data_IF_481999127651
#
_entry.id   IF_481999127651
#
_cell.length_a   1.000
_cell.length_b   1.000
_cell.length_c   1.000
_cell.angle_alpha   90.00
_cell.angle_beta   90.00
_cell.angle_gamma   90.00
#
_symmetry.space_group_name_H-M   'P 1'
#
loop_
_entity.id
_entity.type
_entity.pdbx_description
1 polymer ?
#
# COMPACT_ATOMS: atom_id res chain seq x y z
N UNK A 1 -0.36 4.15 -4.86
CA UNK A 1 -0.29 4.99 -2.95
C UNK A 1 -1.14 4.33 -2.40
N UNK A 2 -2.20 4.13 -2.47
CA UNK A 2 -3.27 3.75 -1.33
C UNK A 2 -3.04 3.11 -0.42
N UNK A 3 -2.13 1.78 -0.60
CA UNK A 3 -1.87 0.67 0.07
C UNK A 3 -0.28 1.01 1.04
N UNK A 4 0.28 2.01 0.56
CA UNK A 4 1.64 2.58 1.48
C UNK A 4 0.96 3.63 2.20
N UNK A 5 -0.01 4.40 1.96
CA UNK A 5 -0.93 5.39 3.26
C UNK A 5 -1.85 4.57 4.33
N UNK A 6 -2.32 3.07 3.55
CA UNK A 6 -3.00 2.78 4.74
C UNK A 6 -2.00 2.42 5.59
N UNK A 7 -0.87 1.40 5.03
CA UNK A 7 0.13 0.82 5.81
C UNK A 7 0.90 1.52 6.77
N UNK A 8 1.01 3.03 6.59
CA UNK A 8 1.60 3.80 7.17
C UNK A 8 1.13 4.58 8.00
N UNK A 9 -0.53 4.14 8.66
CA UNK A 9 -1.26 4.14 9.57
C UNK A 9 -0.63 3.11 10.12
N UNK A 10 -0.67 2.44 10.31
CA UNK A 10 -0.03 0.77 11.03
C UNK A 10 0.07 0.23 10.02
N UNK A 11 0.25 -1.46 10.94
CA UNK A 11 0.22 -2.57 10.44
C UNK A 11 -1.60 -3.11 9.85
N UNK A 12 -1.38 -3.91 9.32
CA UNK A 12 -2.86 -3.99 8.44
C UNK A 12 -3.08 -5.57 7.98
N UNK A 13 -3.92 -6.11 8.15
CA UNK A 13 -4.29 -7.68 7.24
C UNK A 13 -4.71 -7.24 6.13
N UNK A 14 -4.39 -8.35 5.63
CA UNK A 14 -4.80 -8.42 3.68
C UNK A 14 -6.43 -7.94 3.71
N UNK A 15 -7.05 -8.43 4.53
CA UNK A 15 -8.53 -8.21 4.67
C UNK A 15 -8.81 -7.19 5.31
N UNK A 16 -8.50 -6.66 6.03
CA UNK A 16 -8.29 -5.05 6.07
C UNK A 16 -8.15 -3.99 4.57
N UNK A 17 -6.83 -4.41 4.74
CA UNK A 17 -6.35 -3.58 3.44
C UNK A 17 -7.28 -3.88 2.31
N UNK A 18 -7.84 -4.69 2.17
CA UNK A 18 -9.19 -5.15 1.08
C UNK A 18 -10.28 -4.53 1.58
N UNK A 19 -11.01 -4.08 2.41
CA UNK A 19 -12.05 -3.80 3.07
C UNK A 19 -11.57 -2.24 3.27
N UNK A 20 -10.62 -1.93 3.06
CA UNK A 20 -10.32 -0.41 2.82
C UNK A 20 -10.44 0.35 1.67
N UNK A 21 -9.96 -1.06 0.96
CA UNK A 21 -9.41 -0.25 -0.38
C UNK A 21 -10.71 -0.30 -1.74
N UNK A 22 -11.28 -1.23 -0.76
CA UNK A 22 -12.51 -1.63 -1.37
C UNK A 22 -12.19 -2.42 -2.44
N UNK A 23 -10.87 -3.61 -2.32
CA UNK A 23 -10.41 -4.57 -3.71
C UNK A 23 -10.53 -5.61 -2.72
N UNK A 24 -10.74 -6.67 -3.89
CA UNK A 24 -10.87 -8.30 -4.03
C UNK A 24 -9.14 -8.61 -3.97
N UNK A 25 -9.45 -9.47 -3.13
CA UNK A 25 -7.84 -10.26 -2.40
C UNK A 25 -6.98 -10.41 -3.38
N UNK A 26 -7.25 -11.61 -4.61
CA UNK A 26 -6.46 -11.55 -5.69
C UNK A 26 -5.94 -9.98 -6.19
N UNK A 27 -6.65 -8.99 -6.35
CA UNK A 27 -6.21 -7.90 -7.01
C UNK A 27 -4.95 -6.78 -6.22
N UNK A 28 -5.36 -7.05 -4.68
CA UNK A 28 -4.51 -6.92 -3.73
C UNK A 28 -3.07 -7.30 -3.79
N UNK A 29 -3.32 -9.17 -3.86
CA UNK A 29 -2.02 -9.64 -3.72
C UNK A 29 -0.50 -9.47 -4.71
N UNK A 30 -0.88 -8.70 -6.06
CA UNK A 30 -0.06 -8.78 -6.44
C UNK A 30 0.79 -7.49 -6.32
N UNK A 31 0.26 -6.41 -6.27
CA UNK A 31 0.43 -5.22 -5.50
C UNK A 31 1.37 -5.20 -4.20
N UNK A 32 1.09 -5.94 -3.25
CA UNK A 32 1.82 -6.34 -2.07
C UNK A 32 2.87 -7.24 -2.31
N UNK A 33 2.93 -8.21 -3.53
CA UNK A 33 4.21 -8.89 -3.73
C UNK A 33 5.18 -8.24 -4.69
N UNK A 34 4.80 -6.69 -5.13
CA UNK A 34 5.82 -5.85 -5.90
C UNK A 34 6.34 -5.23 -5.18
N UNK A 35 5.62 -4.56 -3.88
CA UNK A 35 6.07 -3.76 -2.66
C UNK A 35 6.92 -4.53 -1.92
N UNK A 36 6.70 -5.58 -1.65
CA UNK A 36 7.47 -6.98 -0.36
C UNK A 36 8.77 -7.33 -1.61
N UNK A 37 8.48 -7.30 -2.83
CA UNK A 37 9.92 -7.57 -3.72
C UNK A 37 10.96 -6.83 -3.47
N UNK A 38 10.36 -5.45 -3.34
CA UNK A 38 11.05 -3.86 -3.18
C UNK A 38 11.48 -3.75 -2.06
N UNK A 39 10.96 -4.49 -1.16
CA UNK A 39 11.30 -4.16 0.19
C UNK A 39 10.79 -3.16 1.01
N UNK A 40 9.44 -2.50 0.75
CA UNK A 40 8.79 -1.68 0.88
C UNK A 40 7.92 -1.60 2.21
N UNK A 41 7.38 -3.53 2.16
CA UNK A 41 6.55 -4.13 2.68
C UNK A 41 6.98 -5.37 2.92
N UNK A 42 6.98 -5.62 5.02
CA UNK A 42 7.05 -7.01 4.90
C UNK A 42 6.05 -7.50 5.80
N UNK A 43 5.40 -8.88 5.55
CA UNK A 43 4.49 -9.99 5.93
C UNK A 43 4.95 -10.69 6.90
N UNK A 44 3.93 -10.65 8.30
CA UNK A 44 4.96 -11.64 9.13
C UNK A 44 4.43 -13.03 9.18
N UNK A 45 4.43 -13.51 7.75
CA UNK A 45 4.17 -15.02 7.61
C UNK A 45 5.68 -15.67 8.00
N UNK A 46 5.20 -16.66 8.89
CA UNK A 46 6.26 -17.57 9.17
C UNK A 46 6.10 -18.45 8.62
N UNK A 47 6.53 -19.64 6.96
CA UNK A 47 6.58 -20.33 6.41
C UNK A 47 6.48 -20.45 4.97
N UNK A 48 7.82 -20.90 4.51
CA UNK A 48 7.38 -20.69 3.01
C UNK A 48 6.35 -21.70 2.54
N UNK A 49 6.10 -21.22 1.28
CA UNK A 49 5.13 -22.40 0.01
C UNK A 49 4.17 -23.03 1.27
N UNK A 50 2.39 -22.60 0.16
CA UNK A 50 1.53 -23.15 0.11
C UNK A 50 0.66 -24.17 1.60
N UNK A 51 1.12 -24.07 2.64
CA UNK A 51 0.35 -23.79 4.00
C UNK A 51 -0.72 -22.40 4.11
N UNK A 52 -2.28 -22.97 3.76
CA UNK A 52 -3.38 -22.76 4.02
C UNK A 52 -3.21 -21.29 4.68
N UNK A 53 -3.07 -20.31 3.90
CA UNK A 53 -3.08 -18.84 4.02
C UNK A 53 -4.32 -18.09 5.51
N UNK A 54 -3.54 -18.20 6.57
CA UNK A 54 -4.67 -18.06 7.74
C UNK A 54 -4.70 -16.51 7.48
N UNK A 55 -6.29 -16.12 7.74
CA UNK A 55 -6.59 -14.97 7.28
C UNK A 55 -5.98 -13.99 8.34
N UNK A 56 -5.02 -13.75 8.91
CA UNK A 56 -4.39 -12.95 9.64
C UNK A 56 -2.86 -12.69 9.14
N UNK A 57 -2.05 -12.97 7.86
CA UNK A 57 -0.90 -12.62 7.52
C UNK A 57 -1.36 -10.53 7.27
N UNK A 58 -0.59 -10.05 8.39
CA UNK A 58 -0.39 -8.55 9.32
C UNK A 58 0.43 -8.15 8.29
N UNK A 59 0.83 -7.35 7.65
CA UNK A 59 1.42 -6.47 6.77
C UNK A 59 1.84 -5.69 7.20
N UNK A 60 2.92 -4.72 7.06
CA UNK A 60 3.84 -3.24 7.65
C UNK A 60 4.63 -2.47 6.65
N UNK A 61 4.79 -1.76 7.10
CA UNK A 61 6.05 -1.09 6.38
C UNK A 61 7.41 -1.24 6.52
N UNK A 62 8.23 -1.25 5.90
CA UNK A 62 9.83 -1.58 6.38
C UNK A 62 10.09 0.06 6.37
N UNK A 63 11.26 0.51 6.87
CA UNK A 63 11.59 1.76 7.26
C UNK A 63 12.07 2.22 6.06
N UNK A 64 12.20 1.82 4.65
CA UNK A 64 12.54 1.95 3.41
C UNK A 64 11.12 2.22 2.61
N UNK A 65 10.00 1.15 2.79
CA UNK A 65 8.53 1.09 2.89
C UNK A 65 7.68 2.84 2.97
N UNK A 66 8.40 3.09 4.70
CA UNK A 66 7.58 5.01 5.41
C UNK A 66 8.36 5.78 4.54
N UNK A 67 9.81 5.75 4.42
CA UNK A 67 10.04 7.08 3.39
C UNK A 67 10.12 6.82 2.13
N UNK A 68 9.53 6.04 1.52
CA UNK A 68 8.77 6.21 0.14
C UNK A 68 7.23 6.72 0.46
N UNK A 69 6.66 6.37 1.62
CA UNK A 69 5.04 6.77 1.21
C UNK A 69 5.19 8.19 1.83
N UNK A 70 6.30 8.93 2.52
CA UNK A 70 6.45 10.19 2.85
C UNK A 70 6.56 11.16 1.59
N UNK A 71 7.82 10.25 0.95
CA UNK A 71 7.97 10.99 -0.44
C UNK A 71 6.88 10.92 -1.25
N UNK A 72 6.34 10.01 -1.32
CA UNK A 72 4.97 10.23 -2.15
C UNK A 72 3.71 10.89 -2.07
N UNK A 73 3.78 11.04 -0.39
CA UNK A 73 2.36 11.97 0.25
C UNK A 73 2.97 13.51 -0.42
N UNK A 74 4.44 14.24 -0.17
CA UNK A 74 5.17 14.87 -0.84
C UNK A 74 5.24 15.68 -2.14
N UNK A 75 4.63 14.54 -3.00
CA UNK A 75 4.64 14.78 -4.24
C UNK A 75 3.11 15.19 -4.60
N UNK A 76 2.52 14.05 -4.05
CA UNK A 76 1.62 14.69 -4.24
C UNK A 76 0.54 16.09 -3.95
N UNK A 77 1.19 16.22 -2.87
CA UNK A 77 0.69 17.77 -1.85
C UNK A 77 1.10 18.64 -3.29
N UNK A 78 2.41 18.60 -3.82
CA UNK A 78 3.27 19.73 -5.06
C UNK A 78 2.02 19.08 -6.10
N UNK A 79 1.67 18.36 -6.61
CA UNK A 79 1.51 17.87 -7.61
C UNK A 79 -0.09 18.58 -7.68
N UNK A 80 -1.61 18.61 -6.69
CA UNK A 80 -2.25 19.44 -6.00
C UNK A 80 -2.07 20.77 -6.47
N UNK A 81 -1.14 21.13 -6.31
CA UNK A 81 -0.77 22.81 -6.33
C UNK A 81 -0.75 23.16 -7.23
N UNK A 82 -0.01 22.07 -8.08
CA UNK A 82 0.70 22.84 -9.86
C UNK A 82 -0.66 22.56 -10.57
N UNK A 83 -1.88 21.60 -10.37
CA UNK A 83 -3.02 20.98 -11.07
C UNK A 83 -3.16 22.44 -11.83
N UNK A 84 -2.87 22.82 -13.21
CA UNK A 84 -3.77 23.84 -13.91
C UNK A 84 -5.13 23.34 -13.55
N UNK A 85 -5.79 24.71 -13.07
CA UNK A 85 -7.31 24.95 -13.02
C UNK A 85 -7.33 24.51 -14.52
N UNK A 86 -8.34 23.74 -15.31
CA UNK A 86 -8.63 23.31 -16.49
C UNK A 86 -10.14 23.73 -16.44
N UNK A 87 -10.41 24.75 -15.63
CA UNK A 87 -12.02 24.52 -15.15
C UNK A 87 -12.08 26.20 -16.38
N UNK A 88 -11.34 27.00 -17.01
CA UNK A 88 -11.37 28.16 -18.12
C UNK A 88 -11.49 27.68 -19.21
N UNK A 89 -12.31 27.15 -20.07
CA UNK A 89 -12.93 26.76 -21.23
C UNK A 89 -13.95 27.10 -21.83
N UNK A 90 -14.20 28.49 -22.00
CA UNK A 90 -16.01 28.83 -22.72
C UNK A 90 -15.87 28.41 -24.20
#
# INVERSE_FOLDING_TARGET
MEVLDVLSQGSQTGASLGAILELRRRTLMAPLRILAAHGLVVSDHIGSGDSRVRHATTYRLTDRGRRTADLLSSFWVWASLYEPDNSHGN
#
